data_IF_661562833309
#
_entry.id   IF_661562833309
#
_cell.length_a   1.000
_cell.length_b   1.000
_cell.length_c   1.000
_cell.angle_alpha   90.00
_cell.angle_beta   90.00
_cell.angle_gamma   90.00
#
_symmetry.space_group_name_H-M   'P 1'
#
loop_
_entity.id
_entity.type
_entity.pdbx_description
1 polymer ?
#
# COMPACT_ATOMS: atom_id res chain seq x y z
N UNK A 1 -21.81 -3.06 8.69
CA UNK A 1 -21.41 -4.53 7.87
C UNK A 1 -21.85 -3.59 6.85
N UNK A 2 -21.08 -3.47 5.55
CA UNK A 2 -21.24 -2.94 4.19
C UNK A 2 -21.86 -3.89 3.32
N UNK A 3 -22.50 -3.67 2.83
CA UNK A 3 -23.39 -4.26 1.49
C UNK A 3 -22.69 -5.04 0.36
N UNK A 4 -21.15 -4.69 0.00
CA UNK A 4 -20.70 -5.30 -0.16
C UNK A 4 -19.44 -6.54 -0.64
N UNK A 5 -19.61 -6.78 1.21
CA UNK A 5 -19.14 -8.18 1.57
C UNK A 5 -19.43 -9.52 1.43
N UNK A 6 -20.44 -9.49 0.99
CA UNK A 6 -22.08 -10.54 0.52
C UNK A 6 -21.84 -11.41 -0.56
N UNK A 7 -21.12 -10.41 -1.62
CA UNK A 7 -20.35 -11.12 -2.88
C UNK A 7 -19.02 -11.36 -3.08
N UNK A 8 -18.26 -10.60 -2.12
CA UNK A 8 -16.83 -11.00 -2.38
C UNK A 8 -16.15 -12.27 -2.50
N UNK A 9 -15.24 -12.32 -3.07
CA UNK A 9 -14.33 -13.36 -3.62
C UNK A 9 -12.92 -13.31 -2.99
N UNK A 10 -12.71 -12.47 -3.21
CA UNK A 10 -11.07 -12.26 -2.84
C UNK A 10 -10.83 -10.48 -1.77
N UNK A 11 -10.26 -10.32 -0.93
CA UNK A 11 -9.96 -9.53 0.01
C UNK A 11 -8.46 -8.86 -0.08
N UNK A 12 -7.94 -7.86 -0.27
CA UNK A 12 -7.10 -7.24 -0.19
C UNK A 12 -6.96 -6.61 1.16
N UNK A 13 -5.66 -6.69 2.08
CA UNK A 13 -5.49 -6.58 3.31
C UNK A 13 -4.71 -5.52 3.06
N UNK A 14 -4.97 -3.98 3.79
CA UNK A 14 -3.90 -3.08 3.59
C UNK A 14 -3.65 -2.03 4.89
N UNK A 15 -2.38 -1.83 5.14
CA UNK A 15 -2.80 -1.00 6.74
C UNK A 15 -3.31 0.15 6.83
N UNK A 16 -4.01 0.92 5.44
CA UNK A 16 -3.86 2.34 6.07
C UNK A 16 -5.09 2.60 4.39
N UNK A 17 -5.54 3.92 4.61
CA UNK A 17 -6.61 4.09 3.41
C UNK A 17 -5.40 4.62 2.29
N UNK A 18 -4.28 5.24 2.58
CA UNK A 18 -3.41 5.80 2.16
C UNK A 18 -3.21 4.46 0.43
N UNK A 19 -2.29 3.07 1.10
CA UNK A 19 -2.67 2.39 0.50
C UNK A 19 -3.79 1.37 -0.36
N UNK A 20 -4.48 1.93 0.33
CA UNK A 20 -5.96 1.37 -0.54
C UNK A 20 -6.64 1.97 -1.77
N UNK A 21 -5.90 3.34 -1.50
CA UNK A 21 -6.14 4.43 -2.46
C UNK A 21 -5.25 3.89 -3.50
N UNK A 22 -4.00 3.76 -3.08
CA UNK A 22 -3.01 3.14 -4.15
C UNK A 22 -3.43 2.08 -5.01
N UNK A 23 -4.11 0.80 -4.60
CA UNK A 23 -4.18 -0.37 -4.91
C UNK A 23 -5.48 -0.04 -6.19
N UNK A 24 -6.28 0.73 -5.55
CA UNK A 24 -7.72 1.18 -5.96
C UNK A 24 -7.55 1.66 -7.67
N UNK A 25 -6.20 2.89 -7.90
CA UNK A 25 -5.87 3.56 -8.36
C UNK A 25 -4.72 3.01 -9.29
N UNK A 26 -4.20 1.67 -9.33
CA UNK A 26 -3.51 0.97 -10.01
C UNK A 26 -4.13 0.07 -10.91
N UNK A 27 -5.44 -0.76 -10.13
CA UNK A 27 -6.57 -1.57 -10.21
C UNK A 27 -7.60 -0.09 -11.68
N UNK A 28 -7.64 0.53 -11.01
CA UNK A 28 -7.89 1.50 -12.52
C UNK A 28 -7.32 1.87 -13.78
N UNK A 29 -6.09 1.98 -13.59
CA UNK A 29 -5.05 2.16 -14.89
C UNK A 29 -4.81 0.96 -15.88
N UNK A 30 -5.06 -0.69 -14.64
CA UNK A 30 -5.20 -1.28 -15.64
C UNK A 30 -6.51 -1.63 -16.04
N UNK A 31 -7.33 -0.98 -16.21
CA UNK A 31 -8.67 -1.13 -16.51
C UNK A 31 -9.87 -2.46 -15.35
N UNK A 32 -9.09 -2.61 -14.76
CA UNK A 32 -9.58 -3.96 -13.72
C UNK A 32 -10.73 -3.09 -12.83
N UNK A 33 -11.92 -3.64 -12.92
CA UNK A 33 -13.01 -3.25 -11.98
C UNK A 33 -12.96 -3.98 -10.79
N UNK A 34 -12.57 -3.89 -9.51
CA UNK A 34 -12.45 -4.49 -8.76
C UNK A 34 -13.62 -4.75 -8.23
N UNK A 35 -14.53 -4.13 -7.97
CA UNK A 35 -15.75 -4.31 -7.23
C UNK A 35 -16.83 -5.15 -8.37
N UNK A 36 -16.43 -5.14 -9.76
CA UNK A 36 -17.63 -6.13 -10.74
C UNK A 36 -16.49 -7.44 -10.36
N UNK A 37 -15.12 -7.94 -9.91
CA UNK A 37 -14.97 -9.15 -10.03
C UNK A 37 -14.54 -9.24 -8.34
N UNK A 38 -15.60 -8.88 -7.55
CA UNK A 38 -15.61 -9.17 -6.44
C UNK A 38 -14.50 -9.12 -5.81
N UNK A 39 -13.74 -8.00 -6.04
CA UNK A 39 -12.06 -7.52 -4.81
C UNK A 39 -12.42 -6.83 -3.75
N UNK A 40 -12.55 -6.73 -2.87
CA UNK A 40 -12.52 -5.57 -1.92
C UNK A 40 -11.16 -5.12 -1.39
N UNK A 41 -10.91 -4.54 -1.15
CA UNK A 41 -9.61 -3.64 -0.83
C UNK A 41 -9.98 -3.13 0.52
N UNK A 42 -9.42 -3.71 1.57
CA UNK A 42 -9.89 -3.91 3.22
C UNK A 42 -8.60 -2.76 3.58
N UNK A 43 -8.69 -1.10 4.31
CA UNK A 43 -7.88 -0.92 5.03
C UNK A 43 -7.81 -1.07 6.52
N UNK A 44 -7.03 -1.85 7.02
CA UNK A 44 -7.42 -2.50 8.17
C UNK A 44 -7.15 -1.54 9.92
N UNK A 45 -6.68 -0.73 9.74
CA UNK A 45 -6.67 0.51 10.41
C UNK A 45 -5.18 0.16 11.28
N UNK A 46 -4.29 -0.34 10.75
CA UNK A 46 -2.99 -0.96 11.45
C UNK A 46 -2.48 -1.47 11.16
N UNK A 47 -1.11 -2.60 11.44
CA UNK A 47 -0.62 -3.85 11.30
C UNK A 47 -1.21 -4.82 12.70
N UNK A 48 -1.11 -4.63 13.18
CA UNK A 48 -1.78 -5.01 14.77
C UNK A 48 -3.45 -5.77 14.21
N UNK A 49 -4.28 -5.34 13.72
CA UNK A 49 -5.41 -5.69 12.94
C UNK A 49 -5.48 -6.79 12.17
N UNK A 50 -4.23 -7.01 11.50
CA UNK A 50 -4.23 -8.33 10.72
C UNK A 50 -4.96 -9.53 11.03
N UNK A 51 -4.43 -9.62 12.55
CA UNK A 51 -5.33 -11.18 13.12
C UNK A 51 -6.56 -11.62 12.74
N UNK A 52 -7.08 -10.04 13.64
CA UNK A 52 -8.72 -10.30 13.42
C UNK A 52 -9.26 -10.14 11.86
N UNK A 53 -8.80 -9.43 11.22
CA UNK A 53 -8.71 -10.09 10.02
C UNK A 53 -8.77 -11.19 9.06
N UNK A 54 -7.41 -11.54 9.49
CA UNK A 54 -7.51 -12.99 8.72
C UNK A 54 -8.45 -13.80 9.80
N UNK A 55 -8.69 -13.75 11.02
CA UNK A 55 -9.59 -14.40 11.35
C UNK A 55 -11.47 -14.23 10.60
N UNK A 56 -11.64 -13.25 10.44
CA UNK A 56 -12.77 -12.82 9.96
C UNK A 56 -12.96 -13.36 8.05
N UNK A 57 -11.73 -12.65 7.46
CA UNK A 57 -11.52 -13.62 6.17
C UNK A 57 -10.72 -14.72 5.26
N UNK A 58 -10.26 -15.04 6.72
CA UNK A 58 -8.77 -16.42 6.17
C UNK A 58 -9.88 -17.85 6.49
N UNK A 59 -9.24 -19.10 6.33
CA UNK A 59 -9.79 -19.86 6.35
C UNK A 59 -10.81 -20.48 7.61
N UNK A 60 -10.73 -19.92 8.55
CA UNK A 60 -11.85 -20.32 9.53
C UNK A 60 -12.41 -19.35 9.82
N UNK A 61 -12.83 -18.29 8.45
CA UNK A 61 -13.89 -17.12 8.81
C UNK A 61 -14.82 -17.56 7.46
N UNK A 62 -14.79 -16.37 6.08
CA UNK A 62 -15.35 -16.49 5.43
C UNK A 62 -14.70 -16.85 3.85
N UNK A 63 -13.75 -17.80 4.12
CA UNK A 63 -12.36 -18.31 3.05
C UNK A 63 -12.39 -17.67 2.21
N UNK A 64 -12.09 -16.78 1.81
CA UNK A 64 -12.12 -15.77 0.71
C UNK A 64 -10.53 -15.74 0.48
N UNK A 65 -9.92 -15.86 -0.89
CA UNK A 65 -8.94 -15.33 -1.29
C UNK A 65 -8.09 -14.11 -0.50
N UNK A 66 -7.26 -14.31 0.05
CA UNK A 66 -6.61 -13.24 0.36
C UNK A 66 -5.01 -12.93 -0.12
N UNK A 67 -5.27 -11.18 0.01
CA UNK A 67 -3.93 -10.83 -0.80
C UNK A 67 -3.52 -9.85 0.40
N UNK A 68 -2.63 -9.29 1.22
CA UNK A 68 -2.01 -8.15 1.51
C UNK A 68 -0.63 -7.28 1.34
N UNK A 69 -0.66 -6.22 1.70
CA UNK A 69 0.24 -5.36 1.39
C UNK A 69 0.54 -4.65 3.53
N UNK A 70 2.14 -5.18 3.69
CA UNK A 70 2.89 -4.36 4.69
C UNK A 70 4.40 -3.72 4.83
N UNK A 71 4.48 -3.09 5.52
CA UNK A 71 5.72 -2.04 5.77
C UNK A 71 6.55 -3.34 6.04
N UNK A 72 8.26 -3.14 6.09
CA UNK A 72 9.20 -3.94 6.53
C UNK A 72 9.22 -3.72 7.79
N UNK A 73 8.52 -2.76 8.46
CA UNK A 73 8.26 -2.95 9.95
C UNK A 73 7.57 -3.65 10.95
N UNK A 74 6.51 -4.35 9.73
CA UNK A 74 5.66 -4.91 10.33
C UNK A 74 5.48 -6.52 9.96
N UNK A 75 5.86 -6.66 9.07
CA UNK A 75 6.19 -7.83 8.33
C UNK A 75 6.20 -9.22 9.29
N UNK A 76 6.80 -8.90 10.32
CA UNK A 76 6.58 -9.87 12.08
C UNK A 76 5.48 -9.67 12.17
N UNK A 77 4.86 -9.13 11.86
CA UNK A 77 3.12 -8.95 12.77
C UNK A 77 2.38 -9.53 11.55
N UNK A 78 2.63 -9.45 10.49
CA UNK A 78 1.81 -10.28 9.57
C UNK A 78 2.28 -11.81 9.31
N UNK A 79 3.71 -12.49 9.69
CA UNK A 79 3.71 -13.46 9.17
C UNK A 79 3.34 -14.27 10.28
N UNK A 80 3.61 -13.90 11.98
CA UNK A 80 2.92 -14.45 12.91
C UNK A 80 1.29 -14.46 12.69
N UNK A 81 1.02 -13.72 12.09
CA UNK A 81 -1.13 -13.66 12.39
C UNK A 81 -1.12 -14.51 11.09
N UNK A 82 -0.93 -14.88 9.55
CA UNK A 82 -0.44 -15.72 8.67
C UNK A 82 -0.87 -17.42 9.19
N UNK A 83 0.58 -17.66 10.08
CA UNK A 83 1.09 -18.74 10.92
C UNK A 83 0.04 -19.25 11.53
N UNK A 84 -0.50 -18.26 12.41
CA UNK A 84 -2.07 -18.48 13.48
C UNK A 84 -3.16 -18.96 12.60
N UNK A 85 -3.35 -18.47 11.65
CA UNK A 85 -4.79 -18.37 11.08
C UNK A 85 -4.33 -19.73 9.65
N UNK A 86 -3.23 -20.32 10.48
CA UNK A 86 -3.32 -21.84 9.58
C UNK A 86 -2.79 -21.92 8.26
N UNK A 87 -2.43 -20.46 7.21
CA UNK A 87 -1.60 -20.40 6.12
C UNK A 87 -0.14 -21.13 5.95
N UNK A 88 0.28 -21.48 6.97
CA UNK A 88 1.74 -21.72 6.64
C UNK A 88 1.93 -22.22 8.15
N UNK A 89 3.38 -22.46 8.34
CA UNK A 89 4.29 -22.57 9.72
C UNK A 89 5.35 -22.05 8.83
N UNK A 90 6.62 -21.63 9.92
CA UNK A 90 7.62 -20.79 9.40
C UNK A 90 8.05 -20.09 8.23
N UNK A 91 7.11 -19.62 8.02
CA UNK A 91 7.01 -18.51 6.66
C UNK A 91 8.08 -17.66 6.45
N UNK A 92 8.65 -17.67 5.13
CA UNK A 92 9.49 -17.25 4.77
C UNK A 92 8.97 -15.64 4.10
N UNK A 93 9.84 -14.71 3.86
CA UNK A 93 8.90 -13.67 2.80
C UNK A 93 8.76 -14.36 1.48
N UNK A 94 9.31 -15.09 1.14
CA UNK A 94 8.63 -15.58 -0.41
C UNK A 94 7.40 -16.66 -0.43
N UNK A 95 7.83 -17.34 1.08
CA UNK A 95 6.44 -18.57 1.67
C UNK A 95 4.70 -17.07 1.49
N UNK A 96 5.16 -16.14 2.31
CA UNK A 96 4.41 -14.57 2.01
C UNK A 96 3.66 -14.30 1.05
N UNK A 97 4.66 -13.71 -0.49
CA UNK A 97 4.39 -13.29 -1.56
C UNK A 97 3.69 -14.40 -2.33
N UNK A 98 4.18 -15.91 -2.08
CA UNK A 98 3.11 -16.69 -2.97
C UNK A 98 1.77 -16.92 -1.70
N UNK A 99 1.32 -16.91 -0.69
CA UNK A 99 0.10 -16.33 -0.12
C UNK A 99 -0.56 -15.53 -0.54
N UNK A 100 -0.02 -14.33 -1.38
CA UNK A 100 -0.35 -13.11 -1.53
C UNK A 100 -0.16 -11.97 -1.14
N UNK A 101 0.53 -12.07 0.59
CA UNK A 101 0.96 -11.20 1.22
C UNK A 101 2.82 -10.51 0.61
N UNK A 102 2.87 -9.32 0.17
CA UNK A 102 3.94 -8.74 -0.32
C UNK A 102 4.52 -7.58 1.21
N UNK A 103 5.78 -7.50 0.62
CA UNK A 103 6.08 -6.57 2.24
C UNK A 103 6.81 -5.46 0.94
N UNK A 104 6.81 -3.66 1.57
CA UNK A 104 7.20 -2.56 1.28
C UNK A 104 8.30 -2.70 1.81
N UNK A 105 9.79 -2.31 1.04
CA UNK A 105 11.08 -1.98 1.63
C UNK A 105 11.00 -1.47 2.89
N UNK A 106 10.39 -0.09 2.90
CA UNK A 106 9.64 0.90 3.99
C UNK A 106 8.78 0.73 4.02
N UNK A 107 8.30 1.41 3.42
CA UNK A 107 6.41 2.04 3.03
C UNK A 107 6.23 1.90 1.39
N UNK A 108 4.90 2.25 1.63
CA UNK A 108 4.43 2.05 -0.03
C UNK A 108 5.08 3.52 -0.53
N UNK A 109 4.86 4.56 0.08
CA UNK A 109 5.41 6.05 -0.60
C UNK A 109 6.75 6.00 -0.94
N UNK A 110 7.30 5.33 -0.35
CA UNK A 110 9.36 4.41 -0.73
C UNK A 110 8.97 4.31 -1.60
N UNK A 111 8.35 3.10 -1.72
CA UNK A 111 8.36 2.41 -3.31
C UNK A 111 7.82 3.34 -4.60
N UNK A 112 6.71 4.13 -4.43
CA UNK A 112 6.43 4.91 -5.37
C UNK A 112 7.79 6.07 -5.99
N UNK A 113 8.34 6.62 -4.92
CA UNK A 113 8.99 7.54 -4.75
C UNK A 113 10.44 7.33 -5.60
N UNK A 114 10.73 6.20 -5.18
CA UNK A 114 11.73 5.31 -5.23
C UNK A 114 11.33 5.23 -7.41
N UNK A 115 10.71 4.63 -7.59
CA UNK A 115 10.20 4.24 -8.87
C UNK A 115 10.25 5.36 -9.95
N UNK A 116 9.58 6.70 -9.15
CA UNK A 116 9.05 7.72 -10.31
C UNK A 116 10.78 8.76 -10.12
N UNK A 117 11.36 8.83 -8.94
CA UNK A 117 12.59 9.69 -9.11
C UNK A 117 12.16 10.92 -8.39
N UNK A 118 12.76 11.76 -7.65
CA UNK A 118 12.57 12.82 -6.70
C UNK A 118 12.43 14.03 -8.09
N UNK A 119 12.87 14.08 -9.41
CA UNK A 119 11.97 15.27 -10.15
C UNK A 119 10.69 14.79 -10.61
N UNK A 120 10.85 13.71 -10.85
CA UNK A 120 9.11 13.51 -11.11
C UNK A 120 7.95 13.49 -10.12
N UNK A 121 7.81 13.16 -8.56
CA UNK A 121 7.54 13.59 -7.67
C UNK A 121 7.25 14.71 -7.22
N UNK A 122 8.48 15.85 -7.48
CA UNK A 122 8.60 17.70 -7.29
C UNK A 122 7.67 17.76 -8.79
N UNK A 123 7.47 17.29 -9.79
CA UNK A 123 6.49 18.01 -11.23
C UNK A 123 4.88 17.59 -10.20
N UNK A 124 4.76 16.45 -9.82
CA UNK A 124 3.39 16.03 -9.17
C UNK A 124 3.09 16.98 -8.49
N UNK A 125 4.18 17.50 -7.15
CA UNK A 125 3.99 18.23 -6.12
C UNK A 125 3.69 19.76 -6.42
N UNK A 126 4.58 20.08 -7.59
CA UNK A 126 4.47 21.53 -8.36
C UNK A 126 2.35 21.63 -8.86
N UNK A 127 2.36 20.53 -9.91
CA UNK A 127 0.92 20.58 -10.35
C UNK A 127 -0.20 20.45 -9.22
N UNK A 128 0.24 20.17 -8.00
CA UNK A 128 -1.18 19.94 -6.66
C UNK A 128 -1.20 21.64 -6.22
N UNK A 129 -0.13 22.30 -6.10
CA UNK A 129 0.04 23.48 -5.70
C UNK A 129 0.86 23.27 -4.45
N UNK A 130 1.76 22.65 -4.08
CA UNK A 130 1.99 22.18 -2.69
C UNK A 130 3.40 22.57 -3.10
N UNK A 131 3.91 23.12 -4.25
CA UNK A 131 5.55 23.22 -4.10
C UNK A 131 6.10 23.83 -3.27
N UNK A 132 5.28 25.55 -2.84
CA UNK A 132 5.62 26.63 -1.88
C UNK A 132 5.69 25.72 -0.34
N UNK A 133 4.91 25.06 0.05
CA UNK A 133 5.50 23.99 1.34
C UNK A 133 6.17 23.39 1.26
N UNK A 134 6.31 22.09 0.52
CA UNK A 134 7.83 21.56 0.09
C UNK A 134 8.51 22.21 0.39
N UNK A 135 8.88 23.44 -0.66
CA UNK A 135 10.37 24.39 -0.12
C UNK A 135 10.22 24.89 1.16
N UNK A 136 9.16 25.03 1.58
CA UNK A 136 9.21 25.39 3.20
C UNK A 136 9.70 24.44 3.90
N UNK A 137 9.33 23.21 3.98
CA UNK A 137 10.18 21.88 4.49
C UNK A 137 11.68 22.00 3.86
N UNK A 138 12.05 21.90 3.05
CA UNK A 138 13.30 21.97 2.51
C UNK A 138 14.39 23.21 3.34
N UNK A 139 13.51 24.37 3.95
CA UNK A 139 14.50 25.45 4.36
C UNK A 139 14.60 24.86 6.15
N UNK A 140 14.05 24.17 6.55
CA UNK A 140 13.69 23.79 8.20
C UNK A 140 15.09 23.14 8.05
N UNK A 141 15.54 23.88 9.43
CA UNK A 141 17.07 23.27 10.14
C UNK A 141 17.37 21.74 9.90
N UNK A 142 16.42 20.82 10.30
CA UNK A 142 16.59 19.55 10.51
C UNK A 142 16.54 18.77 8.69
N UNK A 143 16.01 19.39 7.54
CA UNK A 143 15.97 18.49 6.41
C UNK A 143 16.84 19.54 5.30
N UNK A 144 17.67 20.55 5.81
CA UNK A 144 18.23 21.21 4.94
C UNK A 144 19.33 20.40 4.29
N UNK A 145 19.83 20.55 3.44
CA UNK A 145 21.17 19.78 2.86
C UNK A 145 20.96 18.11 3.15
N UNK A 146 20.20 17.50 3.26
CA UNK A 146 19.29 16.52 2.98
C UNK A 146 18.76 16.03 1.55
N UNK A 147 19.28 14.87 1.37
CA UNK A 147 18.70 14.38 -0.11
C UNK A 147 17.15 14.59 -0.37
N UNK A 148 16.80 14.81 -1.49
CA UNK A 148 15.61 15.40 -2.13
C UNK A 148 14.85 14.12 -1.81
N UNK A 149 15.02 13.22 -2.57
CA UNK A 149 14.02 11.83 -1.45
C UNK A 149 14.12 11.68 -0.62
N UNK A 150 14.44 12.03 1.06
CA UNK A 150 14.05 11.79 2.17
C UNK A 150 13.31 13.22 2.66
N UNK A 151 13.64 14.11 1.66
CA UNK A 151 12.77 15.46 2.45
C UNK A 151 11.10 14.87 1.46
N UNK A 152 11.46 14.42 0.47
CA UNK A 152 9.82 14.08 0.14
C UNK A 152 9.20 13.17 0.44
N UNK A 153 10.02 11.91 1.09
CA UNK A 153 9.03 10.70 2.15
C UNK A 153 8.79 11.31 2.95
N UNK A 154 9.55 12.94 3.90
CA UNK A 154 8.93 13.11 4.65
C UNK A 154 8.03 14.19 4.98
N UNK A 155 7.64 14.91 3.21
CA UNK A 155 6.58 15.43 3.02
C UNK A 155 5.50 15.16 2.93
N UNK A 156 5.44 13.82 2.21
CA UNK A 156 4.30 12.92 2.05
C UNK A 156 3.73 12.45 3.06
N UNK A 157 4.76 12.26 4.33
CA UNK A 157 4.15 11.60 5.59
C UNK A 157 3.62 13.20 6.55
N UNK A 158 3.43 13.88 6.44
CA UNK A 158 3.21 15.28 7.07
C UNK A 158 2.18 15.72 6.10
N UNK A 159 1.27 16.08 7.69
CA UNK A 159 -0.05 16.40 7.23
C UNK A 159 -1.01 15.49 7.07
N UNK A 160 -2.41 15.94 7.22
CA UNK A 160 -3.09 15.04 7.05
C UNK A 160 -4.28 15.11 5.99
N UNK A 161 -4.51 13.55 5.38
CA UNK A 161 -4.59 13.62 4.12
C UNK A 161 -4.03 13.45 3.41
N UNK A 162 -2.57 14.32 2.94
CA UNK A 162 -1.37 14.33 1.80
C UNK A 162 -1.51 13.18 1.66
N UNK A 163 -0.85 12.33 2.90
CA UNK A 163 -0.57 10.80 2.51
C UNK A 163 -1.54 10.29 1.56
N UNK A 164 -3.03 10.90 1.67
CA UNK A 164 -3.62 9.74 1.19
C UNK A 164 -4.27 9.87 -0.14
N UNK A 165 -3.96 11.50 -0.57
CA UNK A 165 -4.09 12.17 -1.97
C UNK A 165 -2.79 12.00 -2.88
N UNK A 166 -1.62 12.03 -2.00
CA UNK A 166 -0.70 11.78 -2.86
C UNK A 166 -0.17 10.19 -3.56
N UNK A 167 -1.25 9.05 -2.74
CA UNK A 167 -1.08 7.63 -3.23
C UNK A 167 -1.45 7.51 -4.40
N UNK A 168 -2.88 7.79 -4.75
CA UNK A 168 -3.18 7.59 -5.89
C UNK A 168 -2.70 8.72 -6.89
N UNK A 169 -1.98 9.81 -6.73
CA UNK A 169 -1.27 10.77 -7.62
C UNK A 169 0.03 9.83 -7.94
N UNK A 170 0.88 9.54 -7.55
CA UNK A 170 1.76 9.03 -7.35
C UNK A 170 1.85 7.23 -7.94
N UNK A 171 0.68 6.71 -8.29
CA UNK A 171 0.54 5.80 -8.60
C UNK A 171 0.05 5.89 -10.29
N UNK A 172 -0.76 7.17 -10.56
CA UNK A 172 -1.20 7.76 -11.72
C UNK A 172 -0.10 7.93 -12.41
N UNK A 173 0.54 8.49 -11.61
CA UNK A 173 2.36 8.69 -12.67
C UNK A 173 3.08 7.81 -13.31
N UNK A 174 3.12 6.42 -12.38
CA UNK A 174 3.80 5.66 -13.20
C UNK A 174 4.05 5.01 -14.08
N UNK A 175 4.94 4.32 -14.99
CA UNK A 175 5.00 3.47 -16.02
C UNK A 175 4.04 2.30 -15.63
N UNK A 176 3.90 1.69 -16.23
CA UNK A 176 3.07 0.67 -15.89
C UNK A 176 3.58 -0.50 -15.89
N UNK A 177 4.65 -0.61 -16.63
CA UNK A 177 5.35 -1.95 -17.18
C UNK A 177 7.12 -1.18 -15.88
N UNK A 178 6.81 -0.34 -14.88
CA UNK A 178 7.61 -0.18 -13.91
C UNK A 178 6.75 -0.03 -12.66
N UNK A 179 6.14 -0.68 -12.09
CA UNK A 179 5.44 -0.87 -11.03
C UNK A 179 6.12 -1.36 -9.90
N UNK A 180 5.93 -0.76 -8.58
CA UNK A 180 6.79 -1.26 -7.62
C UNK A 180 6.06 -2.92 -7.41
N UNK A 181 6.98 -4.13 -7.19
CA UNK A 181 6.68 -5.47 -7.45
C UNK A 181 5.49 -5.72 -5.73
N UNK A 182 5.62 -5.42 -5.02
CA UNK A 182 4.29 -5.59 -4.13
C UNK A 182 3.40 -5.09 -4.21
N UNK A 183 2.83 -3.84 -5.06
CA UNK A 183 2.12 -3.28 -5.71
C UNK A 183 1.26 -4.08 -6.28
N UNK A 184 2.11 -4.35 -7.93
CA UNK A 184 2.26 -5.13 -8.75
C UNK A 184 1.80 -6.67 -8.20
N UNK A 185 2.32 -7.33 -7.25
CA UNK A 185 2.02 -8.54 -6.99
C UNK A 185 0.59 -8.86 -6.40
N UNK A 186 0.37 -8.18 -5.31
CA UNK A 186 -1.45 -8.09 -4.93
C UNK A 186 -2.16 -8.07 -5.83
N UNK A 187 -2.21 -7.35 -7.05
CA UNK A 187 -2.77 -7.10 -7.81
C UNK A 187 -3.61 -8.45 -8.78
N UNK A 188 -1.93 -9.30 -9.06
CA UNK A 188 -1.59 -10.48 -10.15
C UNK A 188 -2.26 -11.10 -9.16
N UNK A 189 -2.04 -11.54 -7.74
CA UNK A 189 -2.91 -12.48 -6.61
C UNK A 189 -4.22 -12.65 -6.84
N UNK A 190 -5.10 -11.52 -6.80
CA UNK A 190 -6.56 -11.45 -6.73
C UNK A 190 -7.18 -11.44 -8.12
#
# INVERSE_FOLDING_TARGET
>A
MGPHLVSARAVVLVEGISDQRAVEALARRRERDLEAEGVEVVPIGGAQAIRGSLERFGPHGLDLRLAGLCDLGEEGHFRRALERAGLGSRLTRDDMEGLGFFVCVADLEDELIRVLGPPRVEEIVESEGDLGSFRTLQKQPEWRGRETYEQLRRFMGSGGGRKIRYASLLVEALDLARVPRPLDGILAHV
#
